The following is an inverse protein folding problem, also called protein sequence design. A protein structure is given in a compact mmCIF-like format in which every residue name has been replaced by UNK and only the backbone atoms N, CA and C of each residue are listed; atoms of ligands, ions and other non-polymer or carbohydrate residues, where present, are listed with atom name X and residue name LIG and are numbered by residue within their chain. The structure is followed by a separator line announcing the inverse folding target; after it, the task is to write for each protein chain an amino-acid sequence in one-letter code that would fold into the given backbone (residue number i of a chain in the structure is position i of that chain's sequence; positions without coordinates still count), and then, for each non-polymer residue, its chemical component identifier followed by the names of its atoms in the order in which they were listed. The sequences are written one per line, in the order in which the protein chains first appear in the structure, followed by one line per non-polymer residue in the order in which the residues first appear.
data_IF_496057146714
#
_entry.id   IF_496057146714
#
_cell.length_a   1.000
_cell.length_b   1.000
_cell.length_c   1.000
_cell.angle_alpha   90.00
_cell.angle_beta   90.00
_cell.angle_gamma   90.00
#
_symmetry.space_group_name_H-M   'P 1'
#
loop_
_entity.id
_entity.type
_entity.pdbx_description
1 polymer ?
#
# COMPACT_ATOMS: atom_id res chain seq x y z
N UNK A 1 2.38 -0.54 -19.86
CA UNK A 1 1.77 -2.15 -18.94
C UNK A 1 2.47 -1.97 -17.70
N UNK A 2 1.55 -1.83 -16.91
CA UNK A 2 1.56 -2.60 -15.45
C UNK A 2 0.93 -3.76 -14.89
N UNK A 3 1.62 -4.82 -14.04
CA UNK A 3 0.70 -5.87 -13.34
C UNK A 3 -0.30 -5.24 -12.45
N UNK A 4 -1.81 -6.20 -12.66
CA UNK A 4 -2.80 -5.47 -11.42
C UNK A 4 -2.82 -6.81 -10.40
N UNK A 5 -2.18 -6.49 -9.14
CA UNK A 5 -2.35 -7.75 -8.29
C UNK A 5 -3.61 -7.82 -7.52
N UNK A 6 -4.45 -6.62 -7.85
CA UNK A 6 -6.11 -7.09 -7.13
C UNK A 6 -5.44 -7.63 -5.22
N UNK A 7 -4.48 -7.19 -4.40
CA UNK A 7 -4.58 -7.56 -3.37
C UNK A 7 -5.88 -7.43 -2.52
N UNK A 8 -6.65 -6.18 -2.44
CA UNK A 8 -7.50 -5.27 -1.98
C UNK A 8 -8.82 -5.81 -3.11
N UNK A 9 -9.84 -6.90 -2.00
CA UNK A 9 -11.02 -7.53 -2.27
C UNK A 9 -12.10 -6.44 -2.09
N UNK A 10 -11.89 -5.43 -0.62
CA UNK A 10 -13.05 -4.97 -0.53
C UNK A 10 -13.38 -3.54 -1.25
N UNK A 11 -12.31 -3.09 -1.62
CA UNK A 11 -12.60 -1.99 -2.85
C UNK A 11 -11.64 -2.09 -3.99
N UNK A 12 -11.71 -2.42 -4.86
CA UNK A 12 -11.71 -3.02 -6.32
C UNK A 12 -10.78 -1.43 -6.83
N UNK A 13 -11.00 -0.57 -6.77
CA UNK A 13 -10.54 1.05 -6.96
C UNK A 13 -8.74 1.23 -6.58
N UNK A 14 -9.04 0.68 -4.94
CA UNK A 14 -7.98 1.20 -4.26
C UNK A 14 -6.71 0.35 -5.22
N UNK A 15 -7.02 -0.76 -5.43
CA UNK A 15 -6.02 -1.45 -6.19
C UNK A 15 -5.16 -0.64 -6.97
N UNK A 16 -5.32 0.17 -7.20
CA UNK A 16 -4.67 1.30 -8.21
C UNK A 16 -3.48 2.24 -7.51
N UNK A 17 -3.67 1.88 -6.13
CA UNK A 17 -1.93 2.86 -4.91
C UNK A 17 -1.17 2.03 -4.55
N UNK A 18 -1.46 0.52 -4.52
CA UNK A 18 -0.69 -0.68 -3.96
C UNK A 18 -0.09 -1.06 -5.40
N UNK A 19 -0.69 -1.04 -6.61
CA UNK A 19 -0.51 -1.71 -7.96
C UNK A 19 1.12 -0.46 -8.50
N UNK A 20 0.69 0.95 -7.75
CA UNK A 20 1.52 2.09 -8.25
C UNK A 20 2.58 2.11 -6.95
N UNK A 21 2.77 1.83 -5.86
CA UNK A 21 3.98 1.77 -5.11
C UNK A 21 4.42 0.62 -5.16
N UNK A 22 4.28 -0.71 -5.65
CA UNK A 22 5.11 -1.79 -6.27
C UNK A 22 5.64 -1.81 -7.33
N UNK A 23 4.92 -0.76 -8.29
CA UNK A 23 5.35 -0.52 -9.49
C UNK A 23 6.58 0.48 -9.31
N UNK A 24 6.34 1.62 -8.80
CA UNK A 24 7.17 2.29 -8.16
C UNK A 24 8.38 2.33 -7.39
N UNK A 25 8.23 0.76 -7.05
CA UNK A 25 9.00 0.30 -6.39
C UNK A 25 9.41 1.33 -4.99
N UNK A 26 8.42 1.58 -4.45
CA UNK A 26 7.93 2.58 -3.39
C UNK A 26 8.51 1.97 -1.71
N UNK A 27 9.17 2.43 -0.62
CA UNK A 27 9.56 2.18 0.36
C UNK A 27 7.79 1.87 1.01
N UNK A 28 7.24 2.77 0.80
CA UNK A 28 5.86 2.71 2.09
C UNK A 28 4.58 3.58 1.42
N UNK A 29 3.72 2.91 1.63
CA UNK A 29 2.10 3.79 1.55
C UNK A 29 1.71 4.35 2.41
N UNK A 30 1.21 5.72 2.35
CA UNK A 30 1.12 6.19 3.61
C UNK A 30 -0.41 6.61 3.50
N UNK A 31 -0.87 6.33 3.98
CA UNK A 31 -2.62 6.30 3.95
C UNK A 31 -3.65 5.89 5.40
N UNK A 32 -4.43 6.81 5.65
CA UNK A 32 -4.91 6.44 6.73
C UNK A 32 -6.62 5.76 6.68
N UNK A 33 -6.79 5.39 5.30
CA UNK A 33 -7.62 4.42 4.78
C UNK A 33 -7.05 3.12 5.70
N UNK A 34 -8.47 2.70 5.99
CA UNK A 34 -8.41 0.83 6.83
C UNK A 34 -8.61 -0.45 5.47
N UNK A 35 -8.89 0.23 4.58
CA UNK A 35 -9.18 -1.15 3.56
C UNK A 35 -8.06 -1.43 3.45
N UNK A 36 -6.73 -0.39 3.07
CA UNK A 36 -5.19 -0.93 3.01
C UNK A 36 -4.50 -1.95 4.04
N UNK A 37 -5.64 -1.84 5.21
CA UNK A 37 -5.12 -3.04 6.42
C UNK A 37 -5.28 -4.97 5.15
N UNK A 38 -5.52 -5.11 4.81
CA UNK A 38 -5.69 -6.65 4.05
C UNK A 38 -4.06 -6.31 3.79
N UNK A 39 -3.49 -5.45 3.00
CA UNK A 39 -2.05 -5.50 2.39
C UNK A 39 -1.24 -5.86 3.49
N UNK A 40 -1.98 -5.05 4.34
CA UNK A 40 -0.57 -5.17 5.59
C UNK A 40 -0.34 -7.13 5.89
N UNK A 41 -0.98 -7.97 5.90
CA UNK A 41 -0.97 -9.34 6.12
C UNK A 41 0.12 -10.01 4.65
N UNK A 42 -0.08 -9.52 3.67
CA UNK A 42 0.41 -9.80 2.46
C UNK A 42 1.95 -10.17 3.05
N UNK A 43 2.40 -11.15 2.87
CA UNK A 43 3.70 -11.48 2.71
C UNK A 43 4.97 -10.93 0.94
N UNK A 44 3.89 -11.43 0.20
CA UNK A 44 4.90 -11.40 -0.85
C UNK A 44 3.29 -10.76 -2.32
N UNK A 45 3.41 -9.51 -3.14
CA UNK A 45 4.12 -8.63 -2.53
C UNK A 45 4.00 -7.66 -1.70
N UNK A 46 5.38 -7.14 -1.39
CA UNK A 46 5.63 -6.53 0.56
C UNK A 46 5.44 -5.23 -0.18
N UNK A 47 3.79 -4.32 0.34
CA UNK A 47 4.08 -3.12 0.55
C UNK A 47 3.48 -2.41 2.15
N UNK A 48 4.46 -1.93 2.37
CA UNK A 48 4.43 -1.42 4.47
C UNK A 48 3.94 -0.04 3.80
N UNK A 49 2.86 -0.42 4.61
CA UNK A 49 1.62 0.87 5.02
C UNK A 49 1.42 1.27 6.25
N UNK A 50 1.64 2.37 6.17
CA UNK A 50 2.21 3.00 7.49
C UNK A 50 0.88 4.03 7.23
N UNK A 51 0.86 4.98 8.89
CA UNK A 51 -0.05 6.02 8.60
C UNK A 51 1.07 7.59 8.82
N UNK A 52 0.45 8.58 8.77
CA UNK A 52 0.85 9.78 8.09
C UNK A 52 1.48 10.35 9.61
N UNK A 53 1.32 9.56 10.83
CA UNK A 53 1.88 9.59 12.42
C UNK A 53 3.29 8.90 12.13
N UNK A 54 3.20 7.74 12.06
CA UNK A 54 4.12 6.82 11.44
C UNK A 54 5.15 7.67 10.18
N UNK A 55 4.85 8.02 9.53
CA UNK A 55 5.29 8.93 8.68
C UNK A 55 6.22 9.85 8.96
N UNK A 56 5.66 10.74 10.16
CA UNK A 56 6.12 12.10 10.28
C UNK A 56 7.80 11.67 11.30
N UNK A 57 7.35 10.40 11.49
CA UNK A 57 8.27 9.92 13.04
C UNK A 57 9.36 9.61 12.09
N UNK A 58 9.21 9.08 10.44
CA UNK A 58 10.30 8.76 9.96
C UNK A 58 11.28 9.38 9.00
N UNK A 59 10.82 10.92 9.36
CA UNK A 59 11.45 11.58 8.09
C UNK A 59 11.80 12.87 9.48
N UNK A 60 11.86 12.46 10.42
CA UNK A 60 12.49 13.37 11.81
C UNK A 60 14.13 13.12 12.32
#
# INVERSE_FOLDING_TARGET
MYYKWMLITTDVDDNKFEDAAIAGNADYLVTEDKDFNEVKSISFPKVQVISLKEFKVLII
#
